data_IF_554161608467
#
_entry.id   IF_554161608467
#
_cell.length_a   1.000
_cell.length_b   1.000
_cell.length_c   1.000
_cell.angle_alpha   90.00
_cell.angle_beta   90.00
_cell.angle_gamma   90.00
#
_symmetry.space_group_name_H-M   'P 1'
#
loop_
_entity.id
_entity.type
_entity.pdbx_description
1 polymer ?
#
# COMPACT_ATOMS: atom_id res chain seq x y z
N UNK A 1 6.58 -6.73 24.96
CA UNK A 1 5.78 -7.28 23.75
C UNK A 1 5.18 -6.65 23.36
N UNK A 2 5.30 -6.79 21.59
CA UNK A 2 4.04 -5.56 20.99
C UNK A 2 3.52 -6.76 20.13
N UNK A 3 2.15 -6.18 20.32
CA UNK A 3 1.11 -7.08 19.20
C UNK A 3 0.80 -5.77 17.96
N UNK A 4 0.68 -6.34 17.03
CA UNK A 4 0.82 -5.32 15.29
C UNK A 4 0.98 -3.76 15.81
N UNK A 5 2.15 -3.88 15.91
CA UNK A 5 2.26 -1.70 16.36
C UNK A 5 2.26 -0.97 15.22
N UNK A 6 2.31 -1.40 13.74
CA UNK A 6 2.30 -0.49 13.08
C UNK A 6 1.11 -0.36 12.44
N UNK A 7 0.37 -1.14 13.11
CA UNK A 7 -1.24 -0.91 12.46
C UNK A 7 -1.89 0.46 12.46
N UNK A 8 -2.62 0.74 11.20
CA UNK A 8 -2.89 1.96 10.88
C UNK A 8 -2.01 3.08 10.73
N UNK A 9 -1.01 3.07 10.88
CA UNK A 9 0.25 4.04 10.98
C UNK A 9 0.83 4.41 9.53
N UNK A 10 0.91 5.73 9.55
CA UNK A 10 1.43 6.06 8.16
C UNK A 10 3.18 5.41 7.87
N UNK A 11 3.76 5.81 7.07
CA UNK A 11 5.06 5.33 6.59
C UNK A 11 6.29 6.01 7.74
N UNK A 12 5.72 7.49 8.26
CA UNK A 12 6.51 7.51 9.08
C UNK A 12 6.63 7.60 10.10
N UNK A 13 5.49 7.49 11.18
CA UNK A 13 4.62 7.56 11.91
C UNK A 13 5.29 5.39 12.46
N UNK A 14 5.31 4.71 11.29
CA UNK A 14 5.59 3.29 11.34
C UNK A 14 7.09 3.31 11.92
N UNK A 15 8.25 3.92 10.93
CA UNK A 15 9.77 3.93 11.27
C UNK A 15 9.98 4.35 12.45
N UNK A 16 8.95 5.58 13.17
CA UNK A 16 9.46 6.56 14.31
C UNK A 16 8.99 5.20 15.59
N UNK A 17 7.86 4.33 15.58
CA UNK A 17 7.55 3.28 16.41
C UNK A 17 8.60 2.63 16.13
N UNK A 18 8.86 2.43 15.25
CA UNK A 18 9.58 0.97 15.26
C UNK A 18 11.78 1.31 16.29
N UNK A 19 11.67 2.46 15.87
CA UNK A 19 12.72 3.39 16.42
C UNK A 19 12.73 3.22 17.71
N UNK A 20 11.64 3.55 18.25
CA UNK A 20 11.26 3.64 19.69
C UNK A 20 11.19 1.58 20.40
N UNK A 21 10.80 1.64 19.66
CA UNK A 21 10.53 -0.46 20.21
C UNK A 21 12.39 -0.44 20.62
N UNK A 22 13.01 -0.42 18.97
CA UNK A 22 14.69 -1.13 19.11
C UNK A 22 15.23 -0.25 20.39
N UNK A 23 14.83 0.84 20.71
CA UNK A 23 15.41 1.64 21.68
C UNK A 23 15.37 1.52 22.82
N UNK A 24 14.01 0.47 23.28
CA UNK A 24 13.95 -0.38 24.26
C UNK A 24 14.65 -1.87 24.41
N UNK A 25 15.73 -2.23 23.87
CA UNK A 25 16.55 -3.03 24.00
C UNK A 25 17.66 -2.66 24.79
N UNK A 26 17.68 -3.53 26.05
CA UNK A 26 18.51 -3.61 27.28
C UNK A 26 19.38 -4.83 27.49
N UNK A 27 20.51 -4.87 27.62
CA UNK A 27 21.31 -6.42 27.33
C UNK A 27 20.42 -7.46 28.86
N UNK A 28 19.56 -6.82 29.29
CA UNK A 28 18.54 -7.75 30.55
C UNK A 28 17.08 -7.80 29.93
N UNK A 29 16.41 -6.64 28.90
CA UNK A 29 15.44 -7.05 28.43
C UNK A 29 14.75 -7.85 26.88
N UNK A 30 14.31 -8.51 27.15
CA UNK A 30 13.60 -9.33 25.98
C UNK A 30 12.48 -8.64 25.15
N UNK A 31 12.67 -8.99 23.79
CA UNK A 31 11.80 -7.79 22.93
C UNK A 31 11.26 -8.66 22.07
N UNK A 32 9.44 -9.19 22.10
CA UNK A 32 9.10 -10.04 21.23
C UNK A 32 8.09 -9.17 20.51
N UNK A 33 7.67 -8.98 18.85
CA UNK A 33 7.00 -8.30 17.95
C UNK A 33 6.29 -9.22 17.01
N UNK A 34 5.26 -8.82 16.93
CA UNK A 34 4.71 -9.40 15.69
C UNK A 34 3.81 -8.43 14.99
N UNK A 35 4.08 -8.86 13.80
CA UNK A 35 3.81 -7.59 12.37
C UNK A 35 3.82 -8.64 11.34
N UNK A 36 3.01 -7.82 10.42
CA UNK A 36 2.56 -8.17 8.96
C UNK A 36 3.31 -7.55 7.55
N UNK A 37 4.09 -6.47 8.46
CA UNK A 37 4.69 -5.72 7.74
C UNK A 37 6.29 -6.38 7.27
N UNK A 38 6.90 -6.43 6.10
CA UNK A 38 7.86 -7.03 6.30
C UNK A 38 9.15 -5.94 5.50
N UNK A 39 8.88 -4.64 5.54
CA UNK A 39 9.39 -3.53 5.63
C UNK A 39 9.96 -3.23 6.97
N UNK A 40 8.74 -3.38 8.05
CA UNK A 40 9.29 -2.69 9.37
C UNK A 40 9.81 -3.80 10.11
N UNK A 41 9.41 -5.34 10.30
CA UNK A 41 9.88 -6.34 10.76
C UNK A 41 11.62 -6.22 10.40
N UNK A 42 11.96 -6.31 9.01
CA UNK A 42 12.98 -6.00 8.78
C UNK A 42 14.30 -4.99 9.26
N UNK A 43 13.61 -4.08 10.03
CA UNK A 43 14.45 -2.99 10.73
C UNK A 43 13.94 -3.04 11.95
N UNK A 44 12.94 -3.88 12.50
CA UNK A 44 13.01 -3.80 13.97
C UNK A 44 13.55 -5.25 14.81
N UNK A 45 13.44 -6.20 13.97
CA UNK A 45 13.66 -7.91 14.38
C UNK A 45 15.72 -8.17 14.41
N UNK A 46 16.10 -8.81 15.57
CA UNK A 46 17.17 -9.22 14.66
C UNK A 46 17.31 -10.85 14.44
N UNK A 47 16.22 -11.35 14.73
CA UNK A 47 15.66 -13.17 14.82
C UNK A 47 14.07 -13.09 14.05
N UNK A 48 13.54 -13.83 13.13
CA UNK A 48 12.28 -13.56 12.63
C UNK A 48 11.50 -15.42 12.60
N UNK A 49 10.56 -15.10 13.60
CA UNK A 49 9.88 -16.96 13.78
C UNK A 49 8.44 -17.06 12.30
N UNK A 50 8.55 -17.93 11.71
CA UNK A 50 7.48 -17.34 10.16
C UNK A 50 6.37 -18.44 11.05
N UNK A 51 5.33 -18.12 11.06
CA UNK A 51 4.29 -19.05 11.58
C UNK A 51 3.07 -19.30 10.63
N UNK A 52 3.08 -20.55 10.48
CA UNK A 52 2.06 -21.31 9.21
C UNK A 52 0.90 -22.23 9.60
N UNK A 53 0.20 -23.15 9.07
CA UNK A 53 -0.92 -23.32 9.03
C UNK A 53 -2.26 -23.17 8.39
N UNK A 54 -3.61 -23.58 8.90
CA UNK A 54 -4.62 -23.41 8.53
C UNK A 54 -5.54 -22.36 9.56
N UNK A 55 -5.86 -20.95 8.83
CA UNK A 55 -6.50 -20.16 9.56
C UNK A 55 -7.64 -20.67 10.06
N UNK A 56 -8.21 -21.01 11.73
CA UNK A 56 -9.42 -21.11 12.14
C UNK A 56 -8.94 -22.46 12.47
N UNK A 57 -8.10 -23.04 12.26
CA UNK A 57 -8.04 -24.37 12.52
C UNK A 57 -6.30 -24.65 13.56
N UNK A 58 -5.60 -24.55 13.21
CA UNK A 58 -4.02 -24.61 13.45
C UNK A 58 -3.02 -23.55 12.97
N UNK A 59 -2.04 -23.02 14.20
CA UNK A 59 -0.95 -22.97 13.86
C UNK A 59 0.21 -23.13 14.10
N UNK A 60 1.48 -23.37 13.40
CA UNK A 60 2.66 -23.84 13.76
C UNK A 60 3.89 -22.99 13.69
N UNK A 61 4.68 -22.63 14.92
CA UNK A 61 5.83 -21.92 14.81
C UNK A 61 6.82 -22.38 14.22
N UNK A 62 7.62 -21.76 13.30
CA UNK A 62 9.24 -22.85 13.02
C UNK A 62 9.79 -22.31 13.63
N UNK A 63 11.32 -22.90 14.04
CA UNK A 63 12.56 -22.49 14.70
C UNK A 63 12.88 -21.10 14.50
N UNK A 64 13.44 -20.02 15.17
CA UNK A 64 14.21 -18.69 15.01
C UNK A 64 14.79 -18.88 13.65
N UNK A 65 14.97 -18.51 12.18
CA UNK A 65 15.82 -17.64 11.66
C UNK A 65 16.22 -16.17 11.86
N UNK A 66 17.63 -16.13 10.82
CA UNK A 66 17.77 -14.72 10.22
C UNK A 66 16.87 -14.34 9.61
N UNK A 67 16.65 -12.56 10.08
CA UNK A 67 15.83 -11.64 9.22
C UNK A 67 15.57 -11.82 7.58
N UNK A 68 16.62 -11.86 6.75
CA UNK A 68 17.09 -12.02 5.53
C UNK A 68 16.37 -13.34 5.44
N UNK A 69 16.94 -14.26 5.95
CA UNK A 69 16.50 -15.60 5.57
C UNK A 69 14.71 -16.25 5.92
N UNK A 70 14.61 -15.55 6.70
CA UNK A 70 12.81 -15.64 7.48
C UNK A 70 12.21 -15.23 6.45
N UNK A 71 12.38 -14.02 6.16
CA UNK A 71 11.74 -12.99 5.16
C UNK A 71 11.70 -13.68 3.65
N UNK A 72 12.90 -13.69 3.32
CA UNK A 72 12.62 -14.85 2.35
C UNK A 72 12.04 -16.13 2.07
N UNK A 73 11.74 -17.53 3.13
CA UNK A 73 11.31 -18.22 3.10
C UNK A 73 9.63 -17.95 3.23
N UNK A 74 9.50 -17.02 4.04
CA UNK A 74 8.04 -16.47 3.89
C UNK A 74 7.47 -15.85 2.38
N UNK A 75 8.23 -15.16 1.46
CA UNK A 75 8.35 -14.76 0.14
C UNK A 75 7.65 -15.97 -0.78
N UNK A 76 8.41 -17.46 -0.38
CA UNK A 76 8.57 -18.32 -1.11
C UNK A 76 7.80 -19.14 -0.99
N UNK A 77 6.98 -19.72 0.31
CA UNK A 77 6.17 -19.99 0.66
C UNK A 77 6.47 -21.34 1.45
N UNK A 78 7.83 -21.65 1.48
CA UNK A 78 8.43 -23.27 1.85
C UNK A 78 9.34 -22.81 2.55
N UNK A 79 9.04 -24.00 3.85
CA UNK A 79 10.43 -24.21 4.64
C UNK A 79 10.96 -24.62 4.74
N UNK A 80 12.47 -24.92 4.15
CA UNK A 80 12.77 -26.04 3.71
C UNK A 80 13.68 -26.60 4.75
N UNK A 81 13.33 -26.17 6.10
CA UNK A 81 14.04 -27.22 7.45
C UNK A 81 13.15 -28.42 7.67
N UNK A 82 11.88 -28.00 7.52
CA UNK A 82 10.64 -28.94 7.73
C UNK A 82 10.08 -29.28 6.46
N UNK A 83 11.05 -28.96 5.21
CA UNK A 83 10.06 -29.85 4.45
C UNK A 83 8.97 -29.16 4.07
N UNK A 84 7.89 -27.90 4.45
CA UNK A 84 6.85 -27.50 4.39
C UNK A 84 6.45 -26.83 3.66
N UNK A 85 5.52 -26.89 2.49
CA UNK A 85 4.75 -25.90 1.64
C UNK A 85 3.51 -25.44 2.10
N UNK A 86 3.91 -24.24 2.74
CA UNK A 86 2.57 -23.72 3.38
C UNK A 86 1.71 -22.60 2.21
N UNK A 87 2.48 -22.84 0.99
CA UNK A 87 1.65 -21.54 0.06
C UNK A 87 2.03 -21.86 -0.91
N UNK A 88 1.40 -22.64 -2.50
CA UNK A 88 1.42 -22.73 -3.54
C UNK A 88 2.12 -22.53 -4.71
N UNK A 89 2.24 -20.78 -4.24
CA UNK A 89 3.17 -19.88 -5.30
C UNK A 89 3.40 -18.75 -3.96
N UNK A 90 4.51 -18.21 -4.82
CA UNK A 90 5.54 -17.26 -4.68
C UNK A 90 5.12 -15.92 -4.51
N UNK A 91 6.06 -15.17 -3.70
CA UNK A 91 4.90 -13.58 -3.64
C UNK A 91 6.54 -13.04 -4.32
N UNK A 92 5.95 -12.45 -5.83
CA UNK A 92 7.16 -11.85 -6.54
C UNK A 92 6.76 -10.53 -7.05
N UNK A 93 7.35 -9.54 -6.99
CA UNK A 93 7.65 -8.00 -7.15
C UNK A 93 7.81 -7.59 -8.36
N UNK A 94 6.93 -7.29 -9.31
CA UNK A 94 7.17 -7.49 -10.62
C UNK A 94 7.71 -5.67 -10.49
N UNK A 95 8.42 -5.32 -10.71
CA UNK A 95 9.44 -3.60 -11.45
C UNK A 95 8.20 -3.57 -12.72
N UNK A 96 7.29 -2.39 -12.76
CA UNK A 96 6.53 -2.80 -14.01
C UNK A 96 7.57 -1.96 -14.96
N UNK A 97 9.05 -1.51 -14.80
CA UNK A 97 9.67 -0.52 -16.02
C UNK A 97 10.31 -2.18 -16.88
N UNK A 98 9.61 -2.95 -16.46
CA UNK A 98 10.17 -4.17 -17.51
C UNK A 98 8.50 -4.61 -18.67
N UNK A 99 7.49 -3.98 -18.20
CA UNK A 99 5.95 -4.12 -19.25
C UNK A 99 6.29 -3.02 -19.98
N UNK A 100 6.71 -1.61 -19.53
CA UNK A 100 6.79 -0.86 -20.68
C UNK A 100 7.80 -0.84 -21.96
N UNK A 101 9.04 -1.22 -21.66
CA UNK A 101 9.75 -1.81 -22.44
C UNK A 101 9.33 -2.71 -23.66
N UNK A 102 8.51 -3.94 -23.22
CA UNK A 102 8.25 -4.71 -24.62
C UNK A 102 7.08 -4.41 -25.31
N UNK A 103 6.26 -3.23 -24.90
CA UNK A 103 5.23 -3.07 -25.62
C UNK A 103 5.32 -2.03 -26.61
N UNK A 104 6.66 -1.05 -26.18
CA UNK A 104 6.91 -0.38 -27.32
C UNK A 104 7.46 -0.57 -28.11
N UNK A 105 7.71 -1.41 -29.03
CA UNK A 105 8.37 -2.05 -30.09
C UNK A 105 7.46 -3.10 -30.92
N UNK A 106 6.10 -3.42 -30.44
CA UNK A 106 4.68 -3.71 -31.18
C UNK A 106 4.26 -2.88 -32.02
N UNK A 107 4.50 -3.25 -33.11
CA UNK A 107 3.41 -1.98 -34.36
C UNK A 107 2.30 -2.40 -33.76
N UNK A 108 1.52 -1.68 -33.45
CA UNK A 108 0.16 -0.74 -32.77
C UNK A 108 -1.07 -1.63 -34.33
N UNK A 109 -2.20 -2.49 -34.26
CA UNK A 109 -2.90 -3.08 -34.64
C UNK A 109 -3.84 -0.99 -34.57
N UNK A 110 -4.78 -1.37 -35.94
CA UNK A 110 -5.78 0.01 -35.83
C UNK A 110 -6.51 -0.08 -35.00
N UNK A 111 -7.42 -1.66 -34.43
CA UNK A 111 -8.03 -1.70 -33.14
C UNK A 111 -7.72 -0.78 -31.76
N UNK A 112 -5.96 -1.22 -31.26
CA UNK A 112 -5.75 -0.58 -30.60
C UNK A 112 -5.47 0.98 -30.76
N UNK A 113 -5.14 1.50 -31.84
CA UNK A 113 -4.82 2.81 -31.98
C UNK A 113 -6.28 3.40 -31.76
N UNK A 114 -7.00 2.84 -32.44
CA UNK A 114 -8.73 3.51 -31.79
C UNK A 114 -8.84 3.20 -30.64
N UNK A 115 -8.72 2.39 -29.58
CA UNK A 115 -9.24 1.96 -28.65
C UNK A 115 -8.21 3.09 -27.59
N UNK A 116 -7.11 3.19 -27.93
CA UNK A 116 -6.43 4.39 -27.67
C UNK A 116 -6.45 5.38 -27.97
N UNK A 117 -7.31 6.07 -28.87
CA UNK A 117 -7.20 7.44 -28.92
C UNK A 117 -9.09 7.77 -28.13
N UNK A 118 -9.78 6.82 -28.22
CA UNK A 118 -11.52 6.33 -27.38
C UNK A 118 -10.41 6.75 -26.06
N UNK A 119 -9.66 6.14 -25.51
CA UNK A 119 -8.92 6.28 -23.88
C UNK A 119 -8.51 7.70 -24.20
N UNK A 120 -7.98 8.30 -24.25
CA UNK A 120 -7.48 9.44 -24.52
C UNK A 120 -8.31 10.49 -24.37
N UNK A 121 -9.71 9.98 -24.77
CA UNK A 121 -11.12 11.12 -24.93
C UNK A 121 -11.72 11.32 -23.57
N UNK A 122 -11.18 9.80 -22.65
CA UNK A 122 -11.98 9.59 -21.35
C UNK A 122 -10.93 10.47 -20.25
N UNK A 123 -10.64 11.60 -20.36
CA UNK A 123 -9.96 12.70 -19.40
C UNK A 123 -10.70 13.45 -18.63
N UNK A 124 -10.42 12.65 -17.47
CA UNK A 124 -11.90 13.56 -16.13
C UNK A 124 -10.57 14.91 -15.64
N UNK A 125 -10.98 15.72 -15.85
CA UNK A 125 -10.46 16.95 -15.28
C UNK A 125 -10.75 16.95 -13.93
N UNK A 126 -10.28 17.36 -12.99
CA UNK A 126 -10.67 17.93 -11.65
C UNK A 126 -10.06 19.33 -11.74
N UNK A 127 -10.87 20.85 -11.00
CA UNK A 127 -10.16 22.40 -10.92
C UNK A 127 -9.37 22.21 -9.46
N UNK A 128 -9.15 22.96 -9.26
CA UNK A 128 -8.07 22.91 -8.06
C UNK A 128 -9.67 23.10 -6.76
N UNK A 129 -9.03 22.56 -5.75
CA UNK A 129 -10.50 22.35 -5.30
C UNK A 129 -9.48 22.91 -3.44
N UNK A 130 -10.40 23.82 -2.63
CA UNK A 130 -9.95 23.91 -1.33
C UNK A 130 -11.18 23.23 -0.43
N UNK A 131 -10.35 22.70 0.76
CA UNK A 131 -11.51 22.66 1.77
C UNK A 131 -10.86 22.41 3.43
N UNK A 132 -11.76 23.56 3.77
CA UNK A 132 -11.99 23.62 5.59
C UNK A 132 -12.35 22.88 6.48
N UNK A 133 -11.95 22.32 7.13
CA UNK A 133 -12.28 21.20 8.18
C UNK A 133 -11.78 21.72 9.34
N UNK A 134 -12.75 23.15 10.35
CA UNK A 134 -12.34 23.38 11.22
C UNK A 134 -10.99 24.23 11.19
N UNK A 135 -9.95 23.60 12.41
CA UNK A 135 -8.84 23.57 12.42
C UNK A 135 -7.43 23.75 11.23
N UNK A 136 -8.22 22.63 9.83
CA UNK A 136 -7.77 22.00 9.02
C UNK A 136 -8.07 22.63 7.54
N UNK A 137 -7.06 23.12 6.23
CA UNK A 137 -7.22 23.70 5.42
C UNK A 137 -6.47 22.24 4.61
N UNK A 138 -7.26 21.50 3.49
CA UNK A 138 -6.78 21.00 2.43
C UNK A 138 -6.64 22.07 0.94
N UNK A 139 -5.49 22.24 0.42
CA UNK A 139 -5.77 22.66 -0.97
C UNK A 139 -5.18 21.52 -1.80
N UNK A 140 -5.81 21.46 -2.97
CA UNK A 140 -5.68 20.22 -3.85
C UNK A 140 -5.89 21.06 -5.25
N UNK A 141 -4.66 20.85 -5.76
CA UNK A 141 -3.91 21.74 -7.14
C UNK A 141 -4.89 20.41 -8.10
N UNK A 142 -5.34 21.33 -9.29
CA UNK A 142 -5.97 21.08 -10.55
C UNK A 142 -5.15 19.45 -11.11
N UNK A 143 -6.11 18.82 -11.66
CA UNK A 143 -5.12 17.26 -12.20
C UNK A 143 -5.74 16.93 -12.85
N UNK A 144 -5.33 15.72 -13.87
CA UNK A 144 -6.07 15.00 -15.07
C UNK A 144 -5.89 13.43 -13.94
N UNK A 145 -6.88 12.61 -14.62
CA UNK A 145 -6.95 11.28 -14.49
C UNK A 145 -7.63 10.96 -15.57
N UNK A 146 -6.48 9.76 -16.45
CA UNK A 146 -6.67 9.08 -17.40
C UNK A 146 -7.65 7.69 -18.03
N UNK A 147 -8.19 7.85 -18.33
CA UNK A 147 -8.93 6.39 -18.20
C UNK A 147 -7.41 5.16 -18.35
N UNK A 148 -8.35 3.95 -17.70
CA UNK A 148 -7.36 2.81 -17.65
C UNK A 148 -6.01 2.95 -16.74
N UNK A 149 -5.68 4.17 -16.16
CA UNK A 149 -4.71 4.15 -15.36
C UNK A 149 -5.10 4.09 -13.95
N UNK A 150 -3.67 3.81 -12.65
CA UNK A 150 -3.69 3.53 -11.36
C UNK A 150 -3.16 4.51 -11.21
N UNK A 151 -3.69 5.07 -9.77
CA UNK A 151 -3.14 6.43 -9.46
C UNK A 151 -2.96 5.97 -7.86
N UNK A 152 -1.55 6.02 -7.74
CA UNK A 152 -1.67 5.88 -6.43
C UNK A 152 -1.47 6.92 -4.99
N UNK A 153 -1.92 7.56 -4.32
CA UNK A 153 -1.97 8.76 -3.41
C UNK A 153 -1.29 8.23 -2.38
N UNK A 154 -0.24 8.86 -1.91
CA UNK A 154 0.90 8.48 -0.75
C UNK A 154 0.51 10.28 -0.22
N UNK A 155 1.64 9.83 0.96
CA UNK A 155 1.27 10.87 2.09
C UNK A 155 1.47 10.26 3.49
N UNK A 156 1.50 11.28 4.49
CA UNK A 156 1.18 11.20 5.91
C UNK A 156 -0.36 10.78 6.24
N UNK A 157 -0.74 10.65 7.38
CA UNK A 157 -1.99 10.32 7.95
C UNK A 157 -2.42 12.04 8.04
N UNK A 158 -4.12 12.43 7.96
CA UNK A 158 -4.07 13.43 8.03
C UNK A 158 -4.01 14.75 6.95
N UNK A 159 -3.48 14.14 6.29
CA UNK A 159 -3.05 14.84 5.13
C UNK A 159 -3.89 15.23 4.03
N UNK A 160 -4.86 14.63 3.63
CA UNK A 160 -6.41 15.06 3.38
C UNK A 160 -6.96 13.88 1.97
N UNK A 161 -6.11 13.07 2.06
CA UNK A 161 -6.06 11.65 1.04
C UNK A 161 -7.49 11.30 1.14
N UNK A 162 -7.99 10.81 2.05
CA UNK A 162 -9.51 10.48 2.04
C UNK A 162 -10.39 11.35 2.19
N UNK A 163 -10.04 12.95 2.79
CA UNK A 163 -10.92 14.14 2.41
C UNK A 163 -11.17 14.30 1.19
N UNK A 164 -10.05 13.75 -0.48
CA UNK A 164 -9.86 14.63 -1.58
C UNK A 164 -10.63 12.84 -2.28
N UNK A 165 -10.61 12.03 -1.85
CA UNK A 165 -11.35 10.76 -2.14
C UNK A 165 -12.69 11.12 -2.27
N UNK A 166 -13.25 11.37 -0.96
CA UNK A 166 -14.51 11.59 -0.71
C UNK A 166 -15.34 12.60 -1.61
N UNK A 167 -14.49 14.16 -1.40
CA UNK A 167 -14.76 14.89 -2.17
C UNK A 167 -14.89 15.04 -4.06
N UNK A 168 -14.19 13.92 -4.53
CA UNK A 168 -14.16 13.53 -6.11
C UNK A 168 -15.59 12.52 -6.17
N UNK A 169 -16.08 12.00 -5.01
CA UNK A 169 -17.28 10.72 -4.80
C UNK A 169 -18.17 12.04 -4.90
N UNK A 170 -17.74 13.14 -4.60
CA UNK A 170 -19.63 14.10 -3.91
C UNK A 170 -19.95 13.73 -2.91
N UNK A 171 -19.05 12.77 -1.80
CA UNK A 171 -19.42 12.92 -0.30
C UNK A 171 -19.38 14.32 0.33
N UNK A 172 -18.56 14.55 0.11
CA UNK A 172 -18.15 16.18 0.79
C UNK A 172 -18.05 17.24 -0.80
N UNK A 173 -18.83 18.35 -0.22
CA UNK A 173 -18.25 19.57 -1.25
C UNK A 173 -17.03 20.43 -1.01
N UNK A 174 -16.23 20.93 -2.16
CA UNK A 174 -15.85 22.15 -1.73
C UNK A 174 -15.95 23.03 -1.16
N UNK A 175 -15.29 23.97 -0.29
CA UNK A 175 -15.58 24.82 0.33
C UNK A 175 -16.49 26.57 -0.97
N UNK A 176 -16.17 25.90 -2.04
CA UNK A 176 -16.74 26.44 -3.04
C UNK A 176 -17.57 25.86 -3.74
N UNK A 177 -19.05 26.16 -3.49
CA UNK A 177 -19.81 25.38 -3.86
C UNK A 177 -20.09 25.65 -5.46
N UNK A 178 -19.86 26.65 -6.20
CA UNK A 178 -19.43 26.87 -7.69
C UNK A 178 -19.03 25.95 -8.02
N UNK A 179 -18.05 25.04 -7.51
CA UNK A 179 -17.04 24.53 -8.47
C UNK A 179 -18.10 23.00 -9.29
N UNK A 180 -18.45 22.46 -10.45
CA UNK A 180 -18.59 22.01 -11.04
C UNK A 180 -17.84 20.98 -11.11
N UNK A 181 -17.88 19.36 -10.42
CA UNK A 181 -17.22 18.33 -10.37
C UNK A 181 -17.66 17.19 -11.30
N UNK A 182 -16.90 16.74 -12.10
CA UNK A 182 -17.42 15.86 -13.26
C UNK A 182 -18.38 14.75 -12.61
N UNK A 183 -19.11 13.77 -12.76
CA UNK A 183 -20.16 13.46 -12.39
C UNK A 183 -19.02 11.56 -12.43
N UNK A 184 -18.39 11.57 -11.91
CA UNK A 184 -18.23 10.13 -11.71
C UNK A 184 -18.69 9.13 -11.34
N UNK A 185 -19.22 7.73 -11.49
CA UNK A 185 -19.58 6.81 -11.01
C UNK A 185 -17.86 6.19 -9.77
N UNK A 186 -18.31 6.56 -8.74
CA UNK A 186 -17.23 6.23 -7.75
C UNK A 186 -16.86 4.57 -6.51
N UNK A 187 -16.85 3.81 -7.17
CA UNK A 187 -16.54 2.69 -6.30
C UNK A 187 -16.04 3.10 -4.88
N UNK A 188 -16.52 3.44 -3.81
CA UNK A 188 -15.55 3.92 -2.67
C UNK A 188 -15.73 2.85 -1.46
N UNK A 189 -14.28 2.61 -1.18
CA UNK A 189 -14.07 1.08 -0.04
C UNK A 189 -13.67 2.15 0.96
N UNK A 190 -14.61 2.33 2.43
CA UNK A 190 -13.49 3.14 3.71
C UNK A 190 -12.63 2.34 3.99
N UNK A 191 -11.50 3.12 4.92
CA UNK A 191 -10.13 2.86 5.31
C UNK A 191 -10.72 1.54 6.41
#
# INVERSE_FOLDING_TARGET
>A
MFDEPSSYLDVKQRLNAARMIRGMLLDHKYVIVVEHDLSILDYLSDFVCCLYGAPGAYGVVTMPFSVREGINIFLAGYVPTEQMRFRDYELTFRVSAEADTQQNERELTEEEVKEKERLKKLNYNYPDMVKTLGAFKINIESGVFNASETVVMLGQNGTGKTTMIKMLAGIHKPDDESLELPRLNISYKPQ
#
